data_IF_133060308384
#
_entry.id   IF_133060308384
#
_cell.length_a   1.000
_cell.length_b   1.000
_cell.length_c   1.000
_cell.angle_alpha   90.00
_cell.angle_beta   90.00
_cell.angle_gamma   90.00
#
_symmetry.space_group_name_H-M   'P 1'
#
loop_
_entity.id
_entity.type
_entity.pdbx_description
1 polymer ?
#
# COMPACT_ATOMS: atom_id res chain seq x y z
N UNK A 1 -20.59 11.59 4.15
CA UNK A 1 -19.22 10.87 3.87
C UNK A 1 -19.65 9.61 2.70
N UNK A 2 -19.55 9.96 1.57
CA UNK A 2 -19.79 9.36 0.17
C UNK A 2 -19.15 8.24 0.39
N UNK A 3 -19.65 6.91 -0.22
CA UNK A 3 -19.33 5.33 -0.20
C UNK A 3 -17.92 4.92 -0.44
N UNK A 4 -17.43 6.06 -1.33
CA UNK A 4 -15.74 6.12 -1.83
C UNK A 4 -15.12 6.70 -0.84
N UNK A 5 -15.58 7.68 0.01
CA UNK A 5 -14.60 8.35 0.80
C UNK A 5 -14.13 7.43 2.40
N UNK A 6 -15.61 6.59 2.29
CA UNK A 6 -15.22 5.26 3.49
C UNK A 6 -14.25 4.31 2.79
N UNK A 7 -14.14 3.90 1.59
CA UNK A 7 -13.69 2.40 0.78
C UNK A 7 -11.91 3.35 1.30
N UNK A 8 -12.01 4.67 1.05
CA UNK A 8 -10.83 4.98 0.76
C UNK A 8 -9.97 5.02 2.21
N UNK A 9 -10.95 5.58 3.20
CA UNK A 9 -10.09 5.82 4.56
C UNK A 9 -9.65 3.82 5.16
N UNK A 10 -10.90 3.17 4.90
CA UNK A 10 -10.61 2.07 5.61
C UNK A 10 -9.56 1.23 4.74
N UNK A 11 -9.20 1.69 3.98
CA UNK A 11 -7.85 1.22 2.70
C UNK A 11 -7.04 1.53 3.30
N UNK A 12 -6.77 2.87 3.62
CA UNK A 12 -5.76 3.80 4.16
C UNK A 12 -5.53 3.10 5.47
N UNK A 13 -6.43 2.94 6.17
CA UNK A 13 -5.40 2.57 7.68
C UNK A 13 -5.42 1.30 7.39
N UNK A 14 -5.56 0.14 6.67
CA UNK A 14 -5.35 -1.39 6.46
C UNK A 14 -3.82 -1.03 6.12
N UNK A 15 -3.63 -0.29 5.44
CA UNK A 15 -2.17 0.66 4.65
C UNK A 15 -1.30 0.58 5.46
N UNK A 16 -1.79 1.89 6.92
CA UNK A 16 -0.77 1.93 7.54
C UNK A 16 -0.65 1.08 8.87
N UNK A 17 -1.80 -0.03 9.18
CA UNK A 17 -1.29 -0.86 9.97
C UNK A 17 -1.08 -2.04 9.52
N UNK A 18 -0.53 -2.04 8.57
CA UNK A 18 -0.10 -3.46 8.03
C UNK A 18 -0.85 -4.52 8.01
N UNK A 19 -2.51 -4.33 8.16
CA UNK A 19 -3.17 -5.42 8.71
C UNK A 19 -3.20 -6.36 6.83
N UNK A 20 -3.04 -7.63 7.20
CA UNK A 20 -3.47 -8.22 6.09
C UNK A 20 -4.73 -8.92 5.75
N UNK A 21 -5.49 -9.64 7.41
CA UNK A 21 -6.57 -9.69 7.22
C UNK A 21 -7.48 -8.28 6.54
N UNK A 22 -7.78 -7.40 7.21
CA UNK A 22 -8.24 -6.11 6.66
C UNK A 22 -7.95 -5.77 4.89
N UNK A 23 -6.71 -5.75 4.48
CA UNK A 23 -6.71 -6.23 2.71
C UNK A 23 -7.76 -6.92 2.57
N UNK A 24 -7.62 -8.13 3.00
CA UNK A 24 -8.14 -9.58 2.01
C UNK A 24 -9.39 -8.93 2.47
N UNK A 25 -9.74 -8.94 3.62
CA UNK A 25 -11.03 -8.49 3.71
C UNK A 25 -11.81 -7.17 2.76
N UNK A 26 -11.33 -6.30 2.26
CA UNK A 26 -11.49 -4.97 1.75
C UNK A 26 -11.16 -6.06 0.34
N UNK A 27 -10.29 -6.83 -0.22
CA UNK A 27 -10.34 -7.10 -1.61
C UNK A 27 -11.89 -8.24 -2.36
N UNK A 28 -12.18 -9.10 -0.61
CA UNK A 28 -13.50 -9.70 -0.58
C UNK A 28 -14.76 -9.05 -0.94
N UNK A 29 -14.67 -7.98 -0.48
CA UNK A 29 -15.72 -6.70 -0.75
C UNK A 29 -15.99 -6.24 -2.53
N UNK A 30 -14.67 -5.82 -2.76
CA UNK A 30 -14.14 -5.50 -4.12
C UNK A 30 -12.92 -5.59 -4.37
N UNK A 31 -12.94 -6.58 -5.37
CA UNK A 31 -11.46 -7.11 -6.19
C UNK A 31 -10.77 -6.19 -6.79
N UNK A 32 -11.53 -4.99 -7.15
CA UNK A 32 -11.21 -3.70 -8.27
C UNK A 32 -10.35 -2.49 -7.01
N UNK A 33 -10.42 -2.88 -5.48
CA UNK A 33 -10.48 -2.12 -4.66
C UNK A 33 -8.83 -1.63 -4.94
N UNK A 34 -7.76 -2.56 -5.19
CA UNK A 34 -6.26 -2.49 -5.87
C UNK A 34 -6.35 -1.91 -7.12
N UNK A 35 -6.74 -1.63 -8.40
CA UNK A 35 -6.66 -1.12 -9.20
C UNK A 35 -6.96 0.32 -9.30
N UNK A 36 -8.01 0.67 -8.17
CA UNK A 36 -8.15 2.00 -7.52
C UNK A 36 -6.37 2.82 -6.82
N UNK A 37 -5.55 1.70 -6.49
CA UNK A 37 -4.24 2.19 -5.79
C UNK A 37 -3.71 3.04 -6.81
N UNK A 38 -3.92 2.70 -8.26
CA UNK A 38 -3.35 3.74 -8.92
C UNK A 38 -3.55 6.11 -8.81
N UNK A 39 -5.11 5.24 -8.54
CA UNK A 39 -5.71 6.40 -8.14
C UNK A 39 -5.32 7.51 -7.01
N UNK A 40 -4.96 6.29 -5.42
CA UNK A 40 -4.61 6.77 -4.14
C UNK A 40 -3.44 6.88 -3.85
N UNK A 41 -2.31 7.25 -4.94
CA UNK A 41 -1.19 7.59 -4.26
C UNK A 41 -1.28 8.88 -4.50
N UNK A 42 -2.48 10.09 -4.28
CA UNK A 42 -2.66 11.21 -3.96
C UNK A 42 -3.26 10.82 -2.31
N UNK A 43 -3.84 9.66 -1.58
CA UNK A 43 -3.81 9.90 -0.16
C UNK A 43 -2.39 9.87 0.35
N UNK A 44 -1.41 9.35 -0.42
CA UNK A 44 -0.03 9.12 0.50
C UNK A 44 0.94 10.50 0.09
N UNK A 45 1.66 10.61 1.00
CA UNK A 45 2.72 11.62 1.16
C UNK A 45 3.35 11.54 0.15
N UNK A 46 3.94 12.24 -0.69
CA UNK A 46 4.99 12.22 -1.78
C UNK A 46 5.01 10.68 -2.89
N UNK A 47 4.25 10.73 -3.46
CA UNK A 47 3.79 9.88 -4.50
C UNK A 47 3.78 8.05 -3.71
N UNK A 48 4.04 8.01 -2.86
CA UNK A 48 4.30 6.81 -2.02
C UNK A 48 3.09 5.94 -2.46
N UNK A 49 3.52 4.30 -2.88
CA UNK A 49 2.07 3.71 -2.88
C UNK A 49 2.20 2.91 -1.68
N UNK A 50 1.25 1.93 -1.64
CA UNK A 50 0.85 1.26 -0.38
C UNK A 50 2.18 0.24 0.02
N UNK A 51 3.29 0.11 -1.14
CA UNK A 51 4.28 -1.12 -0.51
C UNK A 51 5.64 -0.36 0.16
N UNK A 52 5.46 1.40 -0.41
CA UNK A 52 6.67 1.98 -0.12
C UNK A 52 6.05 2.24 1.57
N UNK A 53 4.60 2.25 2.26
CA UNK A 53 4.43 2.37 3.23
C UNK A 53 4.75 1.21 4.10
N UNK A 54 4.61 0.03 3.78
CA UNK A 54 4.84 -1.76 4.03
C UNK A 54 5.92 -1.67 4.61
N UNK A 55 6.74 -0.95 3.37
CA UNK A 55 8.65 -1.57 3.55
C UNK A 55 8.80 -0.27 4.77
N UNK A 56 9.01 0.71 4.56
CA UNK A 56 9.16 1.96 5.46
C UNK A 56 8.58 1.80 6.63
N UNK A 57 7.92 0.59 7.20
CA UNK A 57 7.13 0.52 8.69
C UNK A 57 7.72 -1.04 8.74
N UNK A 58 7.79 -1.91 7.57
CA UNK A 58 8.32 -3.50 7.89
C UNK A 58 7.48 -4.42 7.95
N UNK A 59 6.23 -4.10 7.04
CA UNK A 59 5.11 -4.68 7.32
C UNK A 59 5.60 -5.83 6.28
N UNK A 60 5.95 -6.84 6.64
CA UNK A 60 6.68 -8.26 5.50
C UNK A 60 5.48 -8.65 4.88
N UNK A 61 4.64 -9.41 5.80
CA UNK A 61 3.31 -10.62 5.15
C UNK A 61 2.90 -9.39 4.65
N UNK A 62 2.13 -8.16 4.80
CA UNK A 62 1.27 -7.18 3.65
C UNK A 62 1.94 -6.36 2.67
N UNK A 63 3.08 -6.88 3.03
CA UNK A 63 4.38 -6.26 1.30
C UNK A 63 4.17 -7.47 0.50
N UNK A 64 4.55 -8.58 1.58
CA UNK A 64 4.28 -10.10 -0.20
C UNK A 64 2.98 -9.95 -0.57
N UNK A 65 1.71 -9.41 0.74
CA UNK A 65 0.45 -10.17 0.12
C UNK A 65 -0.22 -8.68 -0.76
N UNK A 66 0.25 -7.08 -0.76
CA UNK A 66 0.25 -6.77 -2.27
C UNK A 66 1.04 -6.85 -3.21
N UNK A 67 2.57 -7.53 -3.04
CA UNK A 67 3.35 -7.79 -4.53
C UNK A 67 2.46 -9.54 -5.20
N UNK A 68 2.01 -10.13 -4.33
CA UNK A 68 1.25 -11.23 -4.78
C UNK A 68 -0.04 -10.90 -5.80
N UNK A 69 -0.59 -10.00 -5.54
CA UNK A 69 -1.91 -9.38 -6.54
C UNK A 69 -1.08 -8.55 -7.27
N UNK A 70 -0.16 -7.50 -6.93
CA UNK A 70 0.17 -5.58 -7.84
C UNK A 70 1.84 -6.34 -7.94
N UNK A 71 2.37 -7.04 -8.26
CA UNK A 71 3.58 -7.12 -8.76
C UNK A 71 4.12 -6.11 -9.46
N UNK A 72 3.41 -4.72 -10.05
CA UNK A 72 4.09 -3.85 -10.59
C UNK A 72 4.38 -2.77 -9.16
N UNK A 73 3.93 -2.63 -8.15
CA UNK A 73 4.16 -2.37 -7.23
C UNK A 73 5.79 -2.07 -6.62
N UNK A 74 6.00 -3.04 -7.30
CA UNK A 74 7.36 -3.43 -6.57
C UNK A 74 8.66 -2.37 -7.38
N UNK A 75 8.24 -1.91 -8.86
CA UNK A 75 8.85 -1.25 -9.75
C UNK A 75 9.14 0.39 -9.31
N UNK A 76 7.76 0.72 -8.72
CA UNK A 76 7.14 1.95 -8.54
C UNK A 76 8.28 2.91 -7.96
N UNK A 77 7.99 4.40 -7.65
CA UNK A 77 8.99 5.01 -7.06
C UNK A 77 8.36 6.22 -6.72
N UNK A 78 8.53 6.82 -5.16
CA UNK A 78 7.93 7.84 -4.67
C UNK A 78 8.85 8.93 -5.14
N UNK A 79 8.34 10.27 -4.57
CA UNK A 79 8.52 11.70 -5.26
C UNK A 79 10.08 11.57 -5.37
N UNK A 80 10.96 11.32 -4.13
CA UNK A 80 12.40 11.16 -4.04
C UNK A 80 13.16 9.86 -4.87
N UNK A 81 12.21 9.48 -6.01
CA UNK A 81 12.79 8.85 -6.63
C UNK A 81 13.37 6.99 -6.04
N UNK A 82 12.88 7.40 -4.66
CA UNK A 82 13.44 5.71 -4.28
C UNK A 82 12.15 5.10 -4.45
N UNK A 83 12.53 3.35 -4.42
CA UNK A 83 11.52 2.19 -4.39
C UNK A 83 10.85 2.04 -2.58
N UNK A 84 10.40 1.22 -2.64
CA UNK A 84 9.93 0.75 -1.31
C UNK A 84 11.31 -0.45 -0.88
N UNK A 85 12.24 -0.88 -1.31
CA UNK A 85 13.34 -1.37 -1.33
C UNK A 85 14.08 -0.40 -0.47
N UNK A 86 14.07 0.80 -1.21
CA UNK A 86 14.86 1.77 -0.63
C UNK A 86 15.01 1.89 0.87
N UNK A 87 13.17 2.55 0.91
CA UNK A 87 12.77 2.80 2.38
C UNK A 87 12.79 1.50 3.59
N UNK A 88 12.93 0.78 3.16
CA UNK A 88 12.94 -0.99 4.01
C UNK A 88 14.65 -0.71 4.01
N UNK A 89 15.81 -0.38 3.50
CA UNK A 89 17.20 -0.63 3.71
C UNK A 89 17.32 0.41 4.69
N UNK A 90 16.90 1.91 4.03
CA UNK A 90 16.81 2.99 5.10
C UNK A 90 16.57 3.03 6.33
N UNK A 91 15.26 2.32 6.68
CA UNK A 91 15.00 1.68 8.30
C UNK A 91 15.29 0.48 8.92
N UNK A 92 16.27 -0.42 8.08
CA UNK A 92 16.68 -1.74 8.12
C UNK A 92 16.08 -2.84 8.35
N UNK A 93 14.61 -2.80 7.87
CA UNK A 93 13.77 -3.63 7.83
C UNK A 93 14.17 -4.77 6.64
N UNK A 94 14.62 -5.98 6.49
CA UNK A 94 15.24 -6.68 6.00
C UNK A 94 14.78 -8.04 5.36
#
# INVERSE_FOLDING_TARGET
MNEIEEVGRRLKDAYLSGSVAALEALIEDDELILDQVSSLTGFFINDSTPLHVAALRGHLDFAKALLTRKPELAIELDSSWSSALHLACTKGHF
#
